data_IF_481213237598
#
_entry.id   IF_481213237598
#
_cell.length_a   1.000
_cell.length_b   1.000
_cell.length_c   1.000
_cell.angle_alpha   90.00
_cell.angle_beta   90.00
_cell.angle_gamma   90.00
#
_symmetry.space_group_name_H-M   'P 1'
#
loop_
_entity.id
_entity.type
_entity.pdbx_description
1 polymer ?
#
# COMPACT_ATOMS: atom_id res chain seq x y z
N UNK A 1 -4.49 -22.04 -7.13
CA UNK A 1 -3.23 -21.93 -7.10
C UNK A 1 -2.47 -21.43 -7.52
N UNK A 2 -2.84 -20.48 -8.44
CA UNK A 2 -2.30 -19.33 -9.04
C UNK A 2 -2.37 -18.38 -7.76
N UNK A 3 -3.73 -18.02 -7.21
CA UNK A 3 -3.93 -17.32 -6.39
C UNK A 3 -3.03 -17.60 -5.44
N UNK A 4 -2.55 -18.62 -4.82
CA UNK A 4 -1.76 -18.93 -3.60
C UNK A 4 -0.02 -18.47 -4.12
N UNK A 5 0.21 -18.33 -5.02
CA UNK A 5 1.42 -18.30 -5.78
C UNK A 5 1.60 -16.56 -6.03
N UNK A 6 0.71 -15.94 -6.22
CA UNK A 6 0.68 -14.31 -6.39
C UNK A 6 0.51 -14.26 -4.93
N UNK A 7 -0.30 -14.99 -3.89
CA UNK A 7 -0.40 -14.11 -2.78
C UNK A 7 1.05 -14.57 -1.77
N UNK A 8 1.42 -15.46 -1.84
CA UNK A 8 2.54 -16.24 -1.57
C UNK A 8 4.12 -15.46 -2.05
N UNK A 9 4.05 -15.19 -3.20
CA UNK A 9 5.37 -13.58 -3.48
C UNK A 9 5.42 -12.55 -2.51
N UNK A 10 3.84 -11.74 -3.03
CA UNK A 10 3.89 -11.10 -1.85
C UNK A 10 4.23 -11.02 -0.15
N UNK A 11 3.72 -12.37 0.13
CA UNK A 11 3.89 -12.22 1.79
C UNK A 11 5.35 -12.42 1.60
N UNK A 12 6.33 -13.62 0.58
CA UNK A 12 7.83 -13.83 0.81
C UNK A 12 8.08 -12.19 0.51
N UNK A 13 7.94 -11.65 0.02
CA UNK A 13 8.86 -10.19 -0.52
C UNK A 13 8.92 -9.17 0.35
N UNK A 14 7.29 -8.93 1.16
CA UNK A 14 6.97 -8.27 2.39
C UNK A 14 7.85 -8.94 3.27
N UNK A 15 8.05 -10.22 3.70
CA UNK A 15 8.68 -11.21 4.97
C UNK A 15 10.76 -10.33 4.55
N UNK A 16 10.92 -10.41 3.54
CA UNK A 16 11.95 -11.07 3.15
C UNK A 16 13.22 -9.35 3.21
N UNK A 17 12.41 -8.41 2.49
CA UNK A 17 12.53 -7.06 2.29
C UNK A 17 12.84 -6.37 3.04
N UNK A 18 12.47 -6.38 4.07
CA UNK A 18 12.83 -5.44 5.27
C UNK A 18 14.62 -6.15 6.12
N UNK A 19 15.01 -7.25 5.81
CA UNK A 19 16.34 -7.52 6.14
C UNK A 19 17.66 -6.74 5.80
N UNK A 20 17.33 -6.83 4.04
CA UNK A 20 18.09 -6.06 3.79
C UNK A 20 18.01 -4.47 3.65
N UNK A 21 16.89 -3.82 3.49
CA UNK A 21 16.28 -2.59 3.44
C UNK A 21 16.43 -1.75 4.37
N UNK A 22 16.33 -2.26 5.96
CA UNK A 22 16.59 -1.28 7.16
C UNK A 22 17.81 -1.45 7.49
N UNK A 23 18.84 -2.26 6.96
CA UNK A 23 20.35 -1.56 7.16
C UNK A 23 20.71 -0.61 5.93
N UNK A 24 19.56 -0.30 4.78
CA UNK A 24 20.49 0.36 4.06
C UNK A 24 19.76 1.52 4.45
N UNK A 25 18.58 1.66 4.54
CA UNK A 25 17.96 2.92 5.41
C UNK A 25 18.80 3.57 6.38
N UNK A 26 19.06 2.64 7.62
CA UNK A 26 19.79 2.98 8.39
C UNK A 26 21.11 3.77 8.17
N UNK A 27 21.79 3.32 7.19
CA UNK A 27 23.09 4.17 6.10
C UNK A 27 22.62 5.42 5.80
N UNK A 28 21.65 5.57 5.30
CA UNK A 28 21.31 6.29 4.74
C UNK A 28 20.27 7.62 5.88
N UNK A 29 20.48 7.20 6.99
CA UNK A 29 20.07 7.89 8.25
C UNK A 29 18.39 8.57 8.18
N UNK A 30 17.97 7.58 7.15
CA UNK A 30 16.25 7.88 7.54
C UNK A 30 15.61 7.50 8.76
N UNK A 31 16.06 8.22 9.85
CA UNK A 31 15.60 7.82 11.23
C UNK A 31 14.11 8.57 11.87
N UNK A 32 13.40 8.58 12.58
CA UNK A 32 12.62 9.10 13.06
C UNK A 32 13.14 9.26 14.72
N UNK A 33 13.71 10.51 14.75
CA UNK A 33 13.86 11.25 16.20
C UNK A 33 12.46 11.40 17.05
N UNK A 34 12.45 10.47 18.11
CA UNK A 34 11.31 11.27 18.91
C UNK A 34 11.67 12.64 19.73
N UNK A 35 10.08 13.15 19.05
CA UNK A 35 10.02 14.34 19.42
C UNK A 35 9.02 14.66 20.51
N UNK A 36 8.00 15.70 21.13
CA UNK A 36 7.13 15.92 22.53
C UNK A 36 6.16 15.48 21.85
N UNK A 37 5.91 15.36 20.61
CA UNK A 37 4.54 14.81 19.82
C UNK A 37 4.96 12.96 19.37
N UNK A 38 6.23 12.90 19.44
CA UNK A 38 5.82 11.06 19.01
C UNK A 38 5.40 10.21 19.87
N UNK A 39 4.68 9.06 19.66
CA UNK A 39 4.34 8.12 20.29
C UNK A 39 5.07 6.82 21.18
N UNK A 40 6.44 6.95 20.14
CA UNK A 40 7.56 6.34 20.76
C UNK A 40 8.92 7.17 21.50
N UNK A 41 9.69 6.51 21.92
CA UNK A 41 10.70 6.99 22.90
C UNK A 41 11.99 6.84 22.04
N UNK A 42 12.27 5.93 21.47
CA UNK A 42 13.29 5.22 20.61
C UNK A 42 13.30 5.52 19.42
N UNK A 43 14.83 5.97 18.87
CA UNK A 43 14.56 6.49 17.15
C UNK A 43 14.30 5.13 16.42
N UNK A 44 13.90 5.13 15.55
CA UNK A 44 12.73 4.33 14.63
C UNK A 44 13.40 4.93 12.95
N UNK A 45 13.18 3.69 12.29
CA UNK A 45 13.73 3.51 10.99
C UNK A 45 12.15 3.74 10.03
N UNK A 46 12.51 5.02 9.22
CA UNK A 46 11.19 5.23 8.24
C UNK A 46 11.40 4.90 7.10
N UNK A 47 10.27 4.92 6.25
CA UNK A 47 10.39 4.32 4.87
C UNK A 47 10.51 2.72 4.71
N UNK A 48 10.11 1.47 5.64
CA UNK A 48 10.33 0.52 6.05
C UNK A 48 8.71 0.33 4.86
N UNK A 49 8.01 0.90 4.81
CA UNK A 49 6.83 0.51 4.21
C UNK A 49 6.47 -0.25 2.88
N UNK A 50 7.41 0.46 2.20
CA UNK A 50 8.21 0.30 0.63
C UNK A 50 7.92 -1.24 0.41
N UNK A 51 8.43 -1.94 1.36
CA UNK A 51 8.56 -3.35 1.18
C UNK A 51 7.53 -3.75 1.31
N UNK A 52 6.22 -3.31 1.58
CA UNK A 52 5.11 -3.89 1.39
C UNK A 52 4.58 -3.54 -0.26
N UNK A 53 4.85 -2.09 -0.10
CA UNK A 53 4.40 -1.35 -1.91
C UNK A 53 4.97 -2.87 -2.85
N UNK A 54 6.62 -2.71 -2.54
CA UNK A 54 6.99 -3.78 -3.78
C UNK A 54 6.93 -5.34 -3.29
N UNK A 55 5.84 -5.96 -2.30
CA UNK A 55 5.13 -7.13 -2.00
C UNK A 55 4.05 -7.18 -2.76
N UNK A 56 3.25 -6.30 -2.64
CA UNK A 56 1.89 -5.74 -3.20
C UNK A 56 2.52 -6.04 -5.04
N UNK A 57 2.97 -4.93 -5.02
CA UNK A 57 3.10 -5.07 -6.78
C UNK A 57 3.48 -6.22 -7.29
N UNK A 58 4.43 -7.16 -6.85
CA UNK A 58 4.85 -8.44 -7.02
C UNK A 58 4.05 -9.55 -7.63
N UNK A 59 2.84 -9.00 -6.28
CA UNK A 59 2.18 -9.90 -6.39
C UNK A 59 0.71 -9.81 -7.64
N UNK A 60 0.79 -8.71 -7.46
CA UNK A 60 -0.13 -8.16 -9.06
C UNK A 60 0.25 -8.28 -10.40
N UNK A 61 1.61 -7.76 -10.48
CA UNK A 61 2.32 -8.60 -11.43
C UNK A 61 2.52 -10.13 -12.20
N UNK A 62 2.65 -10.73 -10.58
CA UNK A 62 2.29 -12.34 -11.31
C UNK A 62 1.03 -12.46 -11.51
N UNK A 63 0.09 -11.64 -10.96
CA UNK A 63 -1.48 -12.08 -11.20
C UNK A 63 -1.73 -11.52 -12.43
N UNK A 64 -1.10 -10.56 -13.13
CA UNK A 64 -1.53 -10.40 -14.71
C UNK A 64 -0.53 -11.66 -15.68
N UNK A 65 0.86 -11.78 -15.33
CA UNK A 65 1.64 -12.77 -16.07
C UNK A 65 1.42 -13.90 -16.07
N UNK A 66 0.20 -14.49 -15.00
CA UNK A 66 0.23 -15.83 -14.75
C UNK A 66 -1.14 -16.03 -15.65
N UNK A 67 -2.24 -15.30 -15.68
CA UNK A 67 -3.27 -14.94 -16.46
C UNK A 67 -4.46 -14.93 -15.86
N UNK A 68 -4.08 -14.94 -14.15
CA UNK A 68 -5.13 -15.07 -13.20
C UNK A 68 -6.30 -14.06 -13.26
N UNK A 69 -5.49 -13.22 -13.39
CA UNK A 69 -6.63 -11.68 -13.85
C UNK A 69 -6.70 -11.14 -15.54
N UNK A 70 -7.38 -12.36 -16.08
CA UNK A 70 -7.16 -12.31 -18.18
C UNK A 70 -7.95 -10.83 -18.03
N UNK A 71 -9.28 -10.42 -17.79
CA UNK A 71 -10.49 -10.47 -18.29
C UNK A 71 -9.77 -8.43 -17.69
N UNK A 72 -9.90 -8.09 -16.53
CA UNK A 72 -9.84 -6.71 -16.28
C UNK A 72 -8.45 -6.55 -15.73
N UNK A 73 -7.27 -6.47 -16.78
CA UNK A 73 -5.78 -6.04 -16.48
C UNK A 73 -5.57 -4.68 -16.43
N UNK A 74 -6.74 -3.96 -17.14
CA UNK A 74 -6.43 -2.57 -16.93
C UNK A 74 -6.25 -1.77 -15.91
N UNK A 75 -7.36 -2.73 -14.77
CA UNK A 75 -8.26 -2.38 -13.74
C UNK A 75 -6.65 -2.83 -12.54
N UNK A 76 -6.03 -3.42 -12.78
CA UNK A 76 -5.03 -3.79 -12.23
C UNK A 76 -3.26 -3.12 -12.41
N UNK A 77 -3.34 -2.98 -13.64
CA UNK A 77 -2.20 -2.39 -14.20
C UNK A 77 -2.61 -0.71 -13.55
N UNK A 78 -3.74 -0.16 -13.73
CA UNK A 78 -4.25 1.41 -12.83
C UNK A 78 -3.91 0.95 -11.70
N UNK A 79 -4.27 -0.04 -10.85
CA UNK A 79 -4.03 0.24 -9.03
C UNK A 79 -2.74 0.09 -9.08
N UNK A 80 -1.89 -1.09 -9.55
CA UNK A 80 -0.28 -0.89 -9.77
C UNK A 80 0.77 0.40 -10.08
N UNK A 81 -0.24 1.00 -10.71
CA UNK A 81 0.42 2.35 -10.95
C UNK A 81 0.42 3.23 -10.00
N UNK A 82 -1.11 3.54 -9.29
CA UNK A 82 -1.29 4.07 -7.77
C UNK A 82 -0.90 3.63 -6.61
N UNK A 83 -0.66 2.33 -6.52
CA UNK A 83 0.61 1.90 -5.50
C UNK A 83 1.97 2.48 -5.51
N UNK A 84 2.76 2.12 -6.50
CA UNK A 84 3.76 2.82 -7.07
C UNK A 84 3.46 4.37 -6.54
N UNK A 85 2.77 5.05 -7.34
CA UNK A 85 2.61 6.37 -7.21
C UNK A 85 2.44 6.78 -5.69
N UNK A 86 2.00 6.50 -4.98
CA UNK A 86 1.31 6.78 -3.60
C UNK A 86 2.55 6.47 -2.49
N UNK A 87 3.71 5.15 -3.34
CA UNK A 87 5.00 4.78 -2.08
C UNK A 87 5.48 5.15 -2.48
N UNK A 88 5.71 6.17 -3.94
CA UNK A 88 6.94 6.93 -4.39
C UNK A 88 6.79 8.25 -3.76
N UNK A 89 5.58 8.51 -3.32
CA UNK A 89 4.88 9.74 -2.47
C UNK A 89 5.39 9.74 -1.32
N UNK A 90 5.41 8.51 -0.13
CA UNK A 90 5.34 8.60 0.90
C UNK A 90 6.80 8.59 0.84
N UNK A 91 7.81 8.09 0.18
CA UNK A 91 9.02 7.74 0.42
C UNK A 91 9.51 8.99 0.37
N UNK A 92 9.54 9.81 -0.66
CA UNK A 92 9.78 11.41 -1.17
C UNK A 92 9.36 12.42 0.59
N UNK A 93 8.14 11.93 1.15
CA UNK A 93 8.21 12.46 2.12
C UNK A 93 8.77 12.27 3.59
N UNK A 94 9.36 10.58 3.63
CA UNK A 94 9.66 10.05 4.67
C UNK A 94 11.42 11.06 4.26
N UNK A 95 11.97 11.18 3.36
CA UNK A 95 13.14 11.84 2.83
C UNK A 95 13.69 13.25 3.10
N UNK A 96 12.55 13.96 2.40
CA UNK A 96 12.76 15.73 2.41
C UNK A 96 11.82 16.43 3.09
N UNK A 97 10.76 15.30 3.89
CA UNK A 97 9.77 15.76 4.71
C UNK A 97 8.90 17.42 3.59
N UNK A 98 7.77 16.93 3.39
CA UNK A 98 7.04 17.79 2.38
C UNK A 98 6.04 18.55 2.71
N UNK A 99 5.83 19.54 3.15
CA UNK A 99 5.03 20.44 3.77
C UNK A 99 3.39 19.74 3.32
N UNK A 100 2.56 20.30 4.14
CA UNK A 100 1.18 19.51 4.27
C UNK A 100 0.33 20.25 3.00
N UNK A 101 0.52 21.15 2.67
CA UNK A 101 -0.31 22.10 1.30
C UNK A 101 0.28 21.18 0.31
N UNK A 102 1.58 20.91 0.48
CA UNK A 102 2.08 20.09 -0.93
C UNK A 102 1.54 18.68 -0.99
N UNK A 103 1.64 17.68 0.23
CA UNK A 103 1.17 16.59 0.11
C UNK A 103 -0.07 16.45 0.01
N UNK A 104 -0.91 17.08 0.59
CA UNK A 104 -2.51 17.12 0.10
C UNK A 104 -2.07 17.31 -1.06
N UNK A 105 -1.95 18.14 -1.32
CA UNK A 105 -2.21 18.61 -3.13
C UNK A 105 -2.04 17.26 -4.09
N UNK A 106 -0.54 16.92 -3.94
CA UNK A 106 -0.09 15.59 -4.83
C UNK A 106 -1.20 14.29 -4.22
N UNK A 107 -1.63 14.04 -3.47
CA UNK A 107 -2.34 12.99 -2.85
C UNK A 107 -4.06 13.10 -3.54
N UNK A 108 -4.36 14.67 -3.60
CA UNK A 108 -5.26 14.93 -4.36
C UNK A 108 -5.49 14.93 -5.75
N UNK A 109 -4.19 14.85 -6.70
CA UNK A 109 -3.92 14.59 -7.88
C UNK A 109 -3.98 13.72 -8.36
N UNK A 110 -3.00 12.67 -6.95
CA UNK A 110 -3.10 11.31 -7.41
C UNK A 110 -4.61 10.47 -7.38
N UNK A 111 -5.25 11.38 -6.44
CA UNK A 111 -6.46 10.70 -6.04
C UNK A 111 -7.92 11.29 -7.78
N UNK A 112 -7.33 12.38 -8.46
CA UNK A 112 -8.30 12.58 -9.26
C UNK A 112 -7.94 11.63 -10.71
N UNK A 113 -6.76 11.82 -11.12
CA UNK A 113 -6.21 10.63 -11.93
C UNK A 113 -6.01 9.41 -11.95
N UNK A 114 -6.36 8.53 -10.60
CA UNK A 114 -6.56 7.19 -10.20
C UNK A 114 -8.00 6.80 -10.77
N UNK A 115 -9.02 7.85 -9.87
CA UNK A 115 -10.35 7.57 -10.54
C UNK A 115 -10.56 7.83 -11.66
N UNK A 116 -10.32 8.53 -12.18
CA UNK A 116 -10.24 9.32 -13.72
C UNK A 116 -10.32 7.89 -14.57
N UNK A 117 -9.32 7.19 -14.68
CA UNK A 117 -8.37 6.07 -15.12
C UNK A 117 -9.66 5.26 -14.79
N UNK A 118 -9.75 4.88 -13.59
CA UNK A 118 -10.56 4.05 -12.88
C UNK A 118 -12.37 4.22 -13.95
N UNK A 119 -12.65 5.38 -13.69
CA UNK A 119 -14.08 5.32 -14.08
C UNK A 119 -14.17 5.37 -15.78
N UNK A 120 -12.98 5.61 -16.37
CA UNK A 120 -13.03 5.71 -17.97
C UNK A 120 -12.75 4.34 -18.32
N UNK A 121 -12.23 3.33 -17.55
CA UNK A 121 -11.69 1.56 -17.90
C UNK A 121 -13.15 1.18 -17.32
N UNK A 122 -14.06 0.92 -16.59
CA UNK A 122 -14.69 0.57 -15.61
C UNK A 122 -16.68 1.18 -16.57
N UNK A 123 -15.91 2.22 -17.33
CA UNK A 123 -16.82 2.62 -18.19
C UNK A 123 -18.05 3.41 -17.11
N UNK A 124 -18.02 4.06 -15.68
CA UNK A 124 -18.64 4.42 -14.80
C UNK A 124 -18.82 6.10 -14.98
N UNK A 125 -19.66 6.79 -14.66
CA UNK A 125 -20.14 7.98 -14.49
C UNK A 125 -18.97 8.89 -13.80
N UNK A 126 -18.91 9.86 -14.44
CA UNK A 126 -17.46 10.94 -13.78
C UNK A 126 -17.80 11.87 -12.68
N UNK A 127 -18.95 11.86 -12.24
CA UNK A 127 -19.96 12.34 -11.07
C UNK A 127 -18.70 11.50 -9.95
N UNK A 128 -18.23 10.01 -10.23
CA UNK A 128 -17.43 9.28 -9.57
C UNK A 128 -16.07 9.74 -9.27
N UNK A 129 -15.39 10.82 -9.85
CA UNK A 129 -14.34 11.39 -10.07
C UNK A 129 -13.75 12.60 -8.96
N UNK A 130 -14.70 13.55 -8.06
CA UNK A 130 -14.43 14.00 -7.39
C UNK A 130 -14.92 13.27 -6.07
N UNK A 131 -15.55 12.36 -5.89
CA UNK A 131 -15.83 11.48 -4.46
C UNK A 131 -14.79 10.58 -4.66
N UNK A 132 -14.42 9.92 -5.58
CA UNK A 132 -13.15 8.74 -5.36
C UNK A 132 -11.55 9.61 -5.00
N UNK A 133 -11.25 11.27 -5.76
CA UNK A 133 -10.58 12.10 -5.56
C UNK A 133 -10.08 12.25 -3.94
N UNK A 134 -11.52 12.78 -3.40
CA UNK A 134 -11.71 12.85 -1.74
C UNK A 134 -11.55 11.66 -1.22
N UNK A 135 -11.89 10.26 -1.34
CA UNK A 135 -11.78 9.34 -0.95
C UNK A 135 -10.24 8.87 -0.66
N UNK A 136 -9.62 8.75 -2.13
CA UNK A 136 -8.53 8.19 -1.53
C UNK A 136 -7.45 9.27 -0.88
N UNK A 137 -7.16 10.85 -1.22
CA UNK A 137 -6.75 11.73 -0.55
C UNK A 137 -7.23 11.53 0.97
N UNK A 138 -8.44 11.72 1.00
CA UNK A 138 -8.63 11.82 2.53
C UNK A 138 -8.07 9.86 3.36
N UNK A 139 -8.53 9.08 2.24
CA UNK A 139 -7.86 7.32 3.11
C UNK A 139 -6.58 7.46 3.47
N UNK A 140 -5.74 8.33 2.42
CA UNK A 140 -4.24 8.39 2.80
C UNK A 140 -4.07 8.62 3.93
N UNK A 141 -4.70 10.01 4.25
CA UNK A 141 -4.04 10.88 5.40
C UNK A 141 -4.91 10.28 6.66
N UNK A 142 -6.07 9.58 6.71
CA UNK A 142 -6.18 9.11 7.34
C UNK A 142 -5.58 8.01 8.07
N UNK A 143 -4.93 7.36 7.06
CA UNK A 143 -4.09 6.07 7.20
C UNK A 143 -2.64 6.57 7.74
N UNK A 144 -2.54 7.26 7.48
CA UNK A 144 -0.94 7.95 7.92
C UNK A 144 -1.26 8.39 9.50
N UNK A 145 -2.34 9.32 9.95
CA UNK A 145 -2.54 9.46 10.88
C UNK A 145 -2.73 8.46 12.14
N UNK A 146 -3.38 7.28 11.54
CA UNK A 146 -3.53 5.89 12.23
C UNK A 146 -2.13 4.93 12.49
N UNK A 147 -1.29 5.58 11.92
CA UNK A 147 -0.20 4.72 12.26
C UNK A 147 1.03 5.13 13.17
N UNK A 148 0.54 5.74 13.95
CA UNK A 148 1.02 6.38 15.03
C UNK A 148 0.99 5.47 15.63
N UNK A 149 0.11 4.28 16.16
CA UNK A 149 0.09 2.89 17.32
C UNK A 149 0.23 1.91 16.51
N UNK A 150 1.48 0.80 17.66
CA UNK A 150 2.13 -0.11 17.41
C UNK A 150 0.73 -1.01 16.61
N UNK A 151 1.39 -1.72 15.35
CA UNK A 151 0.88 -3.15 14.91
C UNK A 151 -0.73 -2.35 13.80
N UNK A 152 -1.05 -0.72 14.40
CA UNK A 152 -2.33 -0.84 13.50
C UNK A 152 -2.40 -1.02 11.98
N UNK A 153 -1.27 -0.54 11.34
CA UNK A 153 -1.10 -0.47 9.88
C UNK A 153 -0.86 -1.48 9.24
N UNK A 154 -0.64 -2.46 9.68
CA UNK A 154 -0.88 -4.19 9.68
C UNK A 154 -2.10 -4.45 9.88
N UNK A 155 -2.71 -4.37 10.98
CA UNK A 155 -3.80 -4.92 11.23
C UNK A 155 -5.08 -4.99 10.35
N UNK A 156 -5.22 -3.20 10.03
CA UNK A 156 -5.58 -2.41 8.93
C UNK A 156 -5.47 -2.93 7.54
N UNK A 157 -4.33 -3.39 7.17
CA UNK A 157 -4.02 -3.77 5.64
C UNK A 157 -4.36 -5.11 5.77
N UNK A 158 -4.36 -5.88 6.56
CA UNK A 158 -4.42 -7.50 6.70
C UNK A 158 -6.57 -7.26 6.16
N UNK A 159 -6.85 -6.96 7.09
CA UNK A 159 -8.64 -6.44 7.60
C UNK A 159 -9.25 -5.74 6.15
N UNK A 160 -8.62 -4.88 5.33
CA UNK A 160 -9.01 -4.46 4.04
C UNK A 160 -8.72 -5.50 3.28
N UNK A 161 -7.36 -6.02 2.95
CA UNK A 161 -7.06 -7.07 2.20
C UNK A 161 -7.98 -8.34 2.20
N UNK A 162 -8.40 -8.79 3.00
CA UNK A 162 -9.19 -9.60 3.39
C UNK A 162 -10.55 -9.30 2.90
N UNK A 163 -11.28 -7.91 3.20
CA UNK A 163 -12.70 -8.08 2.32
C UNK A 163 -12.97 -7.59 1.40
N UNK A 164 -11.75 -7.51 0.53
CA UNK A 164 -11.39 -7.25 -0.78
C UNK A 164 -11.65 -8.04 -1.34
N UNK A 165 -10.87 -9.26 -0.73
CA UNK A 165 -10.48 -10.16 -1.63
C UNK A 165 -11.93 -11.39 -1.60
N UNK A 166 -12.82 -11.05 -0.27
CA UNK A 166 -14.08 -11.69 0.17
C UNK A 166 -14.76 -11.24 -1.17
N UNK A 167 -14.91 -10.32 -0.80
CA UNK A 167 -16.07 -9.10 -1.75
C UNK A 167 -16.16 -9.50 -3.33
N UNK A 168 -14.18 -9.55 -3.66
CA UNK A 168 -14.18 -10.38 -5.04
C UNK A 168 -14.99 -11.20 -5.09
N UNK A 169 -14.67 -12.83 -4.79
CA UNK A 169 -15.20 -13.90 -4.39
C UNK A 169 -16.68 -14.09 -4.90
N UNK A 170 -17.29 -12.94 -3.78
CA UNK A 170 -18.37 -13.17 -3.77
C UNK A 170 -19.37 -12.32 -5.03
N UNK A 171 -18.75 -11.16 -5.75
CA UNK A 171 -18.88 -10.29 -6.47
C UNK A 171 -18.36 -11.04 -8.22
N UNK A 172 -18.23 -12.26 -8.11
CA UNK A 172 -17.14 -13.11 -9.26
C UNK A 172 -16.08 -11.82 -9.94
N UNK A 173 -15.39 -10.86 -9.18
CA UNK A 173 -14.35 -10.31 -9.43
C UNK A 173 -12.95 -10.72 -9.34
N UNK A 174 -12.53 -11.23 -10.12
CA UNK A 174 -11.11 -12.05 -10.01
C UNK A 174 -10.21 -10.69 -9.86
N UNK A 175 -9.78 -9.80 -10.34
CA UNK A 175 -9.15 -8.60 -10.19
C UNK A 175 -9.12 -8.16 -8.55
N UNK A 176 -9.98 -8.27 -7.94
CA UNK A 176 -10.53 -7.71 -6.69
C UNK A 176 -10.04 -8.92 -5.20
N UNK A 177 -10.42 -9.96 -5.91
CA UNK A 177 -9.76 -11.24 -5.65
C UNK A 177 -8.39 -11.27 -5.08
N UNK A 178 -7.82 -11.41 -6.62
CA UNK A 178 -6.36 -10.80 -6.06
C UNK A 178 -5.89 -9.91 -6.00
N UNK A 179 -5.84 -8.61 -5.83
CA UNK A 179 -5.75 -7.45 -5.36
C UNK A 179 -5.65 -7.76 -4.15
N UNK A 180 -7.27 -8.01 -3.21
CA UNK A 180 -7.33 -8.53 -2.07
C UNK A 180 -6.63 -9.51 -0.81
N UNK A 181 -6.52 -10.44 -1.47
CA UNK A 181 -5.89 -11.18 -1.17
C UNK A 181 -4.13 -11.13 -1.26
N UNK A 182 -3.45 -10.62 -2.47
CA UNK A 182 -1.78 -10.14 -2.70
C UNK A 182 -1.62 -9.12 -1.20
N UNK A 183 -2.88 -8.37 -1.04
CA UNK A 183 -2.48 -6.96 -0.07
C UNK A 183 -2.57 -7.72 1.37
N UNK A 184 -3.85 -8.73 1.29
CA UNK A 184 -3.99 -9.10 3.25
C UNK A 184 -2.55 -9.80 3.30
N UNK A 185 -1.91 -10.06 2.33
CA UNK A 185 -0.64 -11.54 2.22
C UNK A 185 0.70 -10.58 2.91
N UNK A 186 0.45 -9.49 1.89
CA UNK A 186 2.18 -8.54 2.29
C UNK A 186 1.87 -7.71 3.33
N UNK A 187 0.81 -7.66 3.94
CA UNK A 187 0.65 -6.79 5.06
C UNK A 187 0.80 -7.76 6.28
N UNK A 188 0.30 -9.11 5.91
CA UNK A 188 0.57 -10.18 7.45
C UNK A 188 2.15 -10.13 7.70
N UNK A 189 2.83 -10.59 6.28
CA UNK A 189 3.97 -10.88 6.63
C UNK A 189 4.62 -9.60 6.83
N UNK A 190 4.14 -8.68 7.08
CA UNK A 190 4.84 -6.93 7.72
C UNK A 190 4.50 -6.98 8.98
N UNK A 191 3.66 -7.85 9.68
CA UNK A 191 2.79 -7.42 11.06
C UNK A 191 3.79 -7.72 11.93
N UNK A 192 4.78 -8.42 12.20
CA UNK A 192 5.88 -8.94 12.38
C UNK A 192 6.90 -7.57 13.03
N UNK A 193 7.48 -6.84 11.78
CA UNK A 193 8.35 -5.36 11.44
C UNK A 193 7.32 -4.32 12.26
N UNK A 194 5.95 -4.39 11.80
CA UNK A 194 5.22 -3.34 12.40
C UNK A 194 5.25 -3.49 13.72
N UNK A 195 5.00 -4.38 14.53
CA UNK A 195 4.52 -4.43 15.73
C UNK A 195 5.75 -4.29 16.84
N UNK A 196 6.69 -4.06 16.27
CA UNK A 196 8.43 -3.75 17.11
C UNK A 196 8.54 -4.85 17.69
N UNK A 197 8.24 -5.86 17.48
CA UNK A 197 8.86 -7.05 17.93
C UNK A 197 10.00 -7.47 17.30
N UNK A 198 10.82 -6.83 16.50
CA UNK A 198 12.25 -6.84 16.19
C UNK A 198 12.76 -5.50 16.65
N UNK A 199 13.03 -5.39 17.57
CA UNK A 199 14.09 -4.13 18.20
C UNK A 199 15.08 -4.00 17.59
N UNK A 200 14.95 -2.91 16.35
CA UNK A 200 16.66 -2.84 16.17
C UNK A 200 17.21 -1.62 15.97
#
# INVERSE_FOLDING_TARGET
>A
MLLALCAGAAFLASLLLPFGFIPLLRRLGVLDIPNERSSHTKVVIRGVGVTIAAGVLLGLALSLLTGLVAVDRSIVLILALLIAAASLLGWIEDFRGLSVRVRAGLQLVLGIVGTAALVWTMEQSYWWVPVGALAIAGYINVANFMDGVNGISGLHGIAVGVLYAVGGVLGDQAWMTAAGAVTAAAFAAFLPWNLSLIHI
#
